data_IF_407835822335
#
_entry.id   IF_407835822335
#
_cell.length_a   1.000
_cell.length_b   1.000
_cell.length_c   1.000
_cell.angle_alpha   90.00
_cell.angle_beta   90.00
_cell.angle_gamma   90.00
#
_symmetry.space_group_name_H-M   'P 1'
#
loop_
_entity.id
_entity.type
_entity.pdbx_description
1 polymer ?
#
# COMPACT_ATOMS: atom_id res chain seq x y z
N UNK A 1 12.87 -23.37 19.32
CA UNK A 1 12.07 -22.42 18.88
C UNK A 1 11.32 -22.92 17.80
N UNK A 2 10.01 -23.06 17.82
CA UNK A 2 9.45 -23.52 16.57
C UNK A 2 9.11 -22.65 15.59
N UNK A 3 9.93 -22.39 14.97
CA UNK A 3 8.79 -20.90 13.66
C UNK A 3 8.01 -21.50 13.22
N UNK A 4 6.94 -20.86 13.13
CA UNK A 4 5.37 -21.30 12.47
C UNK A 4 5.84 -20.95 10.51
N UNK A 5 6.57 -21.56 9.97
CA UNK A 5 6.67 -21.81 8.38
C UNK A 5 5.59 -21.91 8.04
N UNK A 6 4.87 -20.71 8.01
CA UNK A 6 3.69 -20.75 6.58
C UNK A 6 3.90 -20.86 5.76
N UNK A 7 4.59 -22.47 5.66
CA UNK A 7 3.98 -22.51 3.54
C UNK A 7 2.62 -22.07 3.12
N UNK A 8 2.23 -21.00 2.94
CA UNK A 8 0.89 -20.58 2.33
C UNK A 8 0.71 -21.56 1.01
N UNK A 9 0.04 -22.87 0.66
CA UNK A 9 -0.20 -23.33 -0.28
C UNK A 9 0.28 -23.19 -1.50
N UNK A 10 1.23 -23.67 -2.54
CA UNK A 10 1.69 -23.65 -3.61
C UNK A 10 1.06 -22.55 -5.07
N UNK A 11 -0.01 -22.82 -4.71
CA UNK A 11 -1.09 -21.98 -6.01
C UNK A 11 -1.77 -20.62 -5.65
N UNK A 12 -1.22 -19.96 -4.32
CA UNK A 12 -1.86 -18.42 -3.55
C UNK A 12 -0.61 -17.17 -3.67
N UNK A 13 -0.89 -16.31 -5.01
CA UNK A 13 0.71 -15.64 -4.64
C UNK A 13 0.00 -14.03 -3.76
N UNK A 14 0.00 -14.37 -2.07
CA UNK A 14 -0.05 -13.42 -1.78
C UNK A 14 1.22 -12.66 -1.11
N UNK A 15 1.40 -11.29 -1.11
CA UNK A 15 1.93 -10.35 -0.18
C UNK A 15 1.28 -10.04 1.05
N UNK A 16 2.35 -9.66 2.21
CA UNK A 16 1.99 -8.78 3.09
C UNK A 16 2.82 -7.84 2.82
N UNK A 17 1.80 -6.71 2.90
CA UNK A 17 1.91 -5.29 3.02
C UNK A 17 1.99 -4.82 4.22
N UNK A 18 3.12 -4.05 4.68
CA UNK A 18 3.31 -3.29 6.20
C UNK A 18 4.41 -2.48 6.08
N UNK A 19 4.59 -1.71 6.92
CA UNK A 19 5.80 -1.03 7.45
C UNK A 19 6.66 -1.72 9.10
N UNK A 20 7.71 -1.75 8.48
CA UNK A 20 8.66 -2.42 9.59
C UNK A 20 8.51 -3.77 10.34
N UNK A 21 7.78 -4.91 9.12
CA UNK A 21 7.38 -5.92 9.52
C UNK A 21 8.48 -7.07 9.81
N UNK A 22 9.71 -6.63 9.83
CA UNK A 22 11.05 -7.54 10.06
C UNK A 22 10.71 -7.40 11.89
N UNK A 23 10.49 -6.98 12.81
CA UNK A 23 9.57 -6.80 13.84
C UNK A 23 8.44 -7.87 14.27
N UNK A 24 7.83 -7.69 13.79
CA UNK A 24 6.35 -7.89 13.73
C UNK A 24 6.62 -9.82 13.60
N UNK A 25 7.33 -9.76 12.69
CA UNK A 25 7.51 -11.50 12.10
C UNK A 25 8.37 -11.98 13.28
N UNK A 26 8.93 -11.39 13.56
CA UNK A 26 10.18 -11.99 14.66
C UNK A 26 9.36 -12.15 15.55
N UNK A 27 8.24 -11.36 16.60
CA UNK A 27 7.66 -11.96 17.51
C UNK A 27 6.34 -12.69 17.25
N UNK A 28 5.71 -12.58 16.12
CA UNK A 28 5.14 -13.55 15.79
C UNK A 28 4.97 -14.78 15.70
N UNK A 29 6.97 -14.77 15.21
CA UNK A 29 7.71 -16.39 14.81
C UNK A 29 7.50 -16.74 13.88
N UNK A 30 7.21 -15.74 13.09
CA UNK A 30 7.00 -16.27 11.88
C UNK A 30 7.94 -15.98 10.66
N UNK A 31 8.29 -17.31 9.70
CA UNK A 31 8.66 -17.04 8.43
C UNK A 31 8.40 -16.76 7.25
N UNK A 32 8.82 -15.53 7.00
CA UNK A 32 7.97 -15.18 5.46
C UNK A 32 9.11 -14.98 4.54
N UNK A 33 9.14 -15.57 2.89
CA UNK A 33 10.18 -15.21 2.10
C UNK A 33 10.56 -14.03 1.44
N UNK A 34 11.14 -12.97 1.78
CA UNK A 34 11.34 -11.94 1.70
C UNK A 34 10.68 -11.36 0.21
N UNK A 35 10.69 -12.01 -1.01
CA UNK A 35 9.72 -11.94 -2.11
C UNK A 35 8.42 -11.63 -1.87
N UNK A 36 7.49 -12.28 -1.04
CA UNK A 36 6.59 -11.96 -0.34
C UNK A 36 6.21 -10.69 0.44
N UNK A 37 7.27 -10.36 0.80
CA UNK A 37 7.24 -8.74 1.61
C UNK A 37 7.48 -7.71 0.91
N UNK A 38 6.01 -6.90 1.08
CA UNK A 38 6.37 -5.23 0.89
C UNK A 38 6.47 -4.29 2.08
N UNK A 39 7.68 -4.51 2.56
CA UNK A 39 8.06 -3.29 3.59
C UNK A 39 7.99 -1.70 3.29
N UNK A 40 7.17 -0.88 3.54
CA UNK A 40 7.15 0.47 3.03
C UNK A 40 7.88 1.04 3.54
N UNK A 41 8.52 0.47 4.53
CA UNK A 41 9.65 1.34 5.24
C UNK A 41 10.61 1.34 4.25
N UNK A 42 11.36 0.16 3.59
CA UNK A 42 12.34 0.26 2.79
C UNK A 42 11.80 0.74 0.92
N UNK A 43 10.78 0.74 0.78
CA UNK A 43 10.27 1.55 -0.38
C UNK A 43 10.48 2.93 -0.42
N UNK A 44 10.28 3.81 0.27
CA UNK A 44 10.69 5.05 0.81
C UNK A 44 12.13 5.49 1.66
N UNK A 45 12.93 4.39 1.94
CA UNK A 45 14.27 4.64 2.26
C UNK A 45 15.05 4.79 1.17
N UNK A 46 15.94 5.88 1.58
CA UNK A 46 17.27 6.10 0.75
C UNK A 46 18.56 5.12 1.14
N UNK A 47 19.20 4.42 0.64
CA UNK A 47 20.29 3.45 0.87
C UNK A 47 21.14 3.98 2.40
N UNK A 48 21.30 3.97 2.98
CA UNK A 48 22.49 4.56 4.25
C UNK A 48 21.96 5.36 5.03
N UNK A 49 21.06 5.60 5.02
CA UNK A 49 20.36 7.25 5.48
C UNK A 49 19.23 5.84 6.66
N UNK A 50 18.39 6.83 7.61
CA UNK A 50 17.55 6.83 8.71
C UNK A 50 16.18 6.21 7.94
N UNK A 51 15.58 5.63 8.26
CA UNK A 51 14.55 4.61 8.44
C UNK A 51 13.10 5.89 8.86
N UNK A 52 12.30 5.94 7.72
CA UNK A 52 11.23 6.68 7.93
C UNK A 52 9.78 6.29 9.01
N UNK A 53 9.90 7.16 9.55
CA UNK A 53 8.20 6.51 10.32
C UNK A 53 6.93 6.43 9.76
N UNK A 54 6.05 5.18 9.84
CA UNK A 54 4.91 5.21 9.81
C UNK A 54 3.85 6.53 9.63
N UNK A 55 4.25 7.72 10.97
CA UNK A 55 3.48 8.64 11.25
C UNK A 55 4.46 10.11 10.34
N UNK A 56 5.10 9.67 10.44
CA UNK A 56 5.91 10.57 9.19
C UNK A 56 5.48 10.64 7.63
N UNK A 57 5.63 9.44 7.34
CA UNK A 57 5.18 9.47 5.63
C UNK A 57 3.81 9.16 5.96
N UNK A 58 2.85 9.00 6.64
CA UNK A 58 1.43 8.99 6.77
C UNK A 58 1.00 10.88 6.76
N UNK A 59 1.52 11.35 7.54
CA UNK A 59 1.40 13.06 7.74
C UNK A 59 1.75 13.74 6.31
N UNK A 60 3.57 13.21 5.55
CA UNK A 60 3.29 13.73 4.39
C UNK A 60 3.01 13.97 3.30
N UNK A 61 2.27 12.22 2.95
CA UNK A 61 1.68 11.61 1.74
C UNK A 61 0.59 11.28 1.59
N UNK A 62 0.25 11.37 2.25
CA UNK A 62 -1.91 10.79 2.51
C UNK A 62 -2.13 11.84 3.30
N UNK A 63 -1.84 12.78 3.97
CA UNK A 63 -2.62 13.88 4.84
C UNK A 63 -3.02 13.37 6.02
N UNK A 64 -2.46 12.16 6.32
CA UNK A 64 -3.23 11.71 7.76
C UNK A 64 -2.59 11.21 9.10
N UNK A 65 -3.32 11.48 9.92
CA UNK A 65 -3.03 11.80 11.69
C UNK A 65 -2.99 10.81 11.95
N UNK A 66 -1.93 9.52 12.11
CA UNK A 66 -2.28 8.52 13.21
C UNK A 66 -1.36 8.44 14.40
N UNK A 67 -2.18 7.97 15.12
CA UNK A 67 -1.14 7.49 16.29
C UNK A 67 -1.03 8.30 17.18
N UNK A 68 -2.23 9.58 17.31
CA UNK A 68 -2.20 10.95 17.83
C UNK A 68 -2.26 10.63 19.81
N UNK A 69 -3.24 9.49 19.98
CA UNK A 69 -3.54 9.02 21.47
C UNK A 69 -2.88 7.75 21.85
N UNK A 70 -3.70 6.79 20.67
CA UNK A 70 -3.46 5.32 20.96
C UNK A 70 -3.07 4.63 19.66
N UNK A 71 -2.30 3.36 19.83
CA UNK A 71 -1.69 2.67 18.44
C UNK A 71 -2.63 1.82 18.01
N UNK A 72 -3.37 1.97 16.90
CA UNK A 72 -4.60 0.70 16.45
C UNK A 72 -3.75 0.37 15.55
N UNK A 73 -3.39 -1.56 15.43
CA UNK A 73 -2.67 -1.74 14.20
C UNK A 73 -3.48 -1.86 13.25
N UNK A 74 -5.15 -1.78 13.12
CA UNK A 74 -6.29 -1.54 11.83
C UNK A 74 -5.82 -0.20 11.88
N UNK A 75 -5.73 1.07 12.00
CA UNK A 75 -5.27 1.90 11.31
C UNK A 75 -3.94 2.10 10.95
N UNK A 76 -2.80 1.55 11.50
CA UNK A 76 -1.36 1.53 10.87
C UNK A 76 -1.54 0.30 9.50
N UNK A 77 -2.65 -0.59 9.68
CA UNK A 77 -1.90 -1.74 8.19
C UNK A 77 -2.94 -0.80 7.35
N UNK A 78 -4.23 0.25 7.40
CA UNK A 78 -4.21 1.03 6.22
C UNK A 78 -3.42 1.68 5.85
N UNK A 79 -2.86 2.53 6.56
CA UNK A 79 -2.22 3.42 6.29
C UNK A 79 -0.89 2.83 5.62
N UNK A 80 -0.17 1.45 6.14
CA UNK A 80 0.37 1.32 4.90
C UNK A 80 0.03 0.78 3.95
N UNK A 81 -0.93 -0.10 3.60
CA UNK A 81 -1.46 -0.34 2.09
C UNK A 81 -1.56 1.04 1.08
N UNK A 82 -2.42 2.45 2.26
CA UNK A 82 -2.31 3.25 1.79
C UNK A 82 -0.98 3.88 1.19
N UNK A 83 -0.20 3.97 1.67
CA UNK A 83 1.21 4.24 1.15
C UNK A 83 2.04 3.33 0.07
N UNK A 84 1.37 2.20 0.30
CA UNK A 84 2.10 1.26 -0.71
C UNK A 84 1.46 1.63 -2.09
N UNK A 85 0.01 2.03 -1.81
CA UNK A 85 -0.78 2.38 -3.38
C UNK A 85 0.00 4.01 -3.50
N UNK A 86 0.36 4.81 -2.83
CA UNK A 86 0.97 6.10 -2.93
C UNK A 86 2.16 5.80 -3.91
N UNK A 87 3.12 4.83 -3.42
CA UNK A 87 4.40 4.33 -3.89
C UNK A 87 4.16 3.92 -4.83
N UNK A 88 3.16 3.35 -5.73
CA UNK A 88 3.01 2.45 -7.20
C UNK A 88 2.57 3.67 -8.17
N UNK A 89 1.86 4.95 -7.59
CA UNK A 89 1.18 6.39 -8.30
C UNK A 89 3.05 6.72 -8.72
N UNK A 90 3.94 7.47 -7.15
CA UNK A 90 5.30 8.11 -7.65
C UNK A 90 6.14 7.21 -8.64
N UNK A 91 5.95 6.17 -8.50
CA UNK A 91 6.67 5.18 -9.34
C UNK A 91 6.04 5.60 -11.02
N UNK A 92 4.80 4.76 -10.97
CA UNK A 92 4.24 5.19 -12.35
C UNK A 92 4.66 6.59 -13.36
N UNK A 93 4.50 7.59 -12.42
CA UNK A 93 4.99 8.96 -12.53
C UNK A 93 6.28 9.58 -12.94
N UNK A 94 7.05 8.48 -11.90
CA UNK A 94 9.07 8.53 -12.56
C UNK A 94 9.15 9.69 -11.13
N UNK A 95 8.12 10.32 -10.24
CA UNK A 95 8.17 10.91 -9.69
C UNK A 95 8.77 10.71 -7.74
N UNK A 96 8.86 9.59 -7.83
CA UNK A 96 9.52 8.57 -6.31
C UNK A 96 10.29 9.22 -5.68
N UNK A 97 11.53 9.74 -6.20
CA UNK A 97 13.39 9.82 -6.17
C UNK A 97 12.79 11.27 -5.72
N UNK A 98 12.69 12.18 -6.29
CA UNK A 98 12.29 13.57 -5.88
C UNK A 98 11.67 13.13 -4.75
N UNK A 99 10.39 12.79 -4.87
CA UNK A 99 9.77 12.74 -3.04
C UNK A 99 10.33 12.15 -2.29
N UNK A 100 11.06 10.93 -2.11
CA UNK A 100 11.64 10.44 -1.26
C UNK A 100 12.89 11.53 -0.65
N UNK A 101 13.51 12.57 -1.73
CA UNK A 101 14.72 13.48 -1.23
C UNK A 101 14.17 14.01 -0.89
N UNK A 102 12.64 15.31 -1.18
CA UNK A 102 12.26 16.01 -0.23
C UNK A 102 11.78 15.89 0.92
N UNK A 103 11.04 14.24 1.75
CA UNK A 103 10.94 13.51 2.88
C UNK A 103 11.69 14.22 3.84
N UNK A 104 13.32 13.56 3.40
CA UNK A 104 14.15 13.58 3.74
C UNK A 104 15.05 14.82 4.14
N UNK A 105 14.43 16.21 3.18
CA UNK A 105 14.94 17.26 3.41
C UNK A 105 13.82 18.04 4.35
N UNK A 106 12.64 17.68 4.41
CA UNK A 106 11.74 18.08 5.78
C UNK A 106 12.23 17.74 6.82
N UNK A 107 12.79 15.93 7.02
CA UNK A 107 12.93 15.22 8.23
C UNK A 107 14.32 16.33 8.83
N UNK A 108 15.31 16.42 8.13
CA UNK A 108 16.45 16.93 8.70
C UNK A 108 16.16 18.86 9.07
N UNK A 109 15.21 19.47 8.46
CA UNK A 109 14.67 20.87 8.60
C UNK A 109 14.02 20.77 9.96
N UNK A 110 12.48 19.68 10.09
CA UNK A 110 12.12 19.59 11.48
C UNK A 110 12.23 18.81 12.43
N UNK A 111 13.48 18.31 12.18
CA UNK A 111 14.23 17.50 13.41
C UNK A 111 13.50 16.12 13.38
N UNK A 112 12.78 15.75 12.30
CA UNK A 112 11.57 14.14 12.11
C UNK A 112 10.03 14.39 13.14
N UNK A 113 10.30 15.69 13.55
CA UNK A 113 9.12 15.89 14.15
C UNK A 113 7.94 16.12 13.46
N UNK A 114 6.53 15.50 13.78
CA UNK A 114 5.12 15.49 12.95
C UNK A 114 4.30 16.46 13.75
N UNK A 115 4.31 17.53 13.59
CA UNK A 115 3.63 18.63 13.99
C UNK A 115 2.26 18.38 14.16
N UNK A 116 1.66 18.22 15.86
CA UNK A 116 0.41 18.04 16.28
C UNK A 116 -0.77 18.97 15.78
N UNK A 117 -0.33 20.29 15.11
CA UNK A 117 -1.57 21.52 14.71
C UNK A 117 -1.46 21.04 13.06
N UNK A 118 -2.18 21.49 12.42
CA UNK A 118 -2.67 21.09 10.69
C UNK A 118 -1.33 22.62 10.24
N UNK A 119 0.05 21.76 10.36
CA UNK A 119 0.55 22.69 9.15
C UNK A 119 -0.09 22.99 7.66
N UNK A 120 -0.71 23.89 7.61
CA UNK A 120 -0.94 23.57 6.11
C UNK A 120 0.25 24.13 5.67
N UNK A 121 1.04 22.45 5.02
CA UNK A 121 1.54 22.52 4.16
C UNK A 121 0.33 22.93 2.76
N UNK A 122 1.58 24.39 2.20
CA UNK A 122 0.75 23.82 0.84
C UNK A 122 0.23 23.10 0.25
N UNK A 123 -0.83 22.94 0.18
CA UNK A 123 -0.97 21.76 -0.59
C UNK A 123 -0.99 21.90 -2.46
N UNK A 124 0.52 22.51 -2.61
CA UNK A 124 0.62 22.04 -3.98
C UNK A 124 2.15 20.99 -3.73
N UNK A 125 0.89 19.88 -4.26
CA UNK A 125 1.60 18.84 -4.89
C UNK A 125 1.63 19.15 -6.50
N UNK A 126 2.00 20.32 -6.91
CA UNK A 126 2.70 20.61 -8.20
C UNK A 126 4.55 20.38 -8.04
N UNK A 127 4.26 19.07 -9.27
CA UNK A 127 5.86 18.74 -8.90
C UNK A 127 6.05 19.57 -9.65
N UNK A 128 7.04 20.56 -9.93
CA UNK A 128 7.38 21.91 -10.58
C UNK A 128 8.21 20.80 -11.88
N UNK A 129 7.97 20.50 -13.10
CA UNK A 129 8.20 20.44 -14.30
C UNK A 129 7.43 19.72 -15.52
N UNK A 130 6.35 19.84 -15.57
CA UNK A 130 5.43 19.54 -16.36
C UNK A 130 6.33 20.66 -17.91
N UNK A 131 7.70 20.18 -18.06
CA UNK A 131 8.42 20.73 -19.11
C UNK A 131 7.76 19.86 -20.57
N UNK A 132 6.23 20.48 -21.11
CA UNK A 132 5.43 20.47 -22.15
C UNK A 132 6.56 21.10 -22.73
N UNK A 133 7.55 21.30 -23.31
CA UNK A 133 7.97 21.55 -25.05
C UNK A 133 6.40 21.64 -25.82
N UNK A 134 6.03 22.69 -26.18
CA UNK A 134 5.04 22.62 -27.38
C UNK A 134 5.20 24.58 -27.47
N UNK A 135 5.92 24.95 -28.80
CA UNK A 135 5.78 25.76 -29.43
C UNK A 135 4.53 25.85 -30.27
N UNK A 136 4.29 26.97 -30.30
CA UNK A 136 2.66 26.76 -31.29
C UNK A 136 2.63 27.92 -31.80
N UNK A 137 2.53 28.41 -33.11
CA UNK A 137 2.12 29.50 -33.97
C UNK A 137 1.28 29.94 -33.98
N UNK A 138 0.91 31.18 -34.49
CA UNK A 138 -0.13 31.68 -35.22
C UNK A 138 -1.36 31.62 -35.18
N UNK A 139 -2.65 32.22 -34.45
CA UNK A 139 -3.89 32.63 -35.18
C UNK A 139 -4.61 32.18 -36.41
N UNK A 140 -5.09 31.43 -36.36
CA UNK A 140 -6.52 31.28 -37.19
C UNK A 140 -7.69 31.60 -36.89
N UNK A 141 -8.48 32.63 -36.89
CA UNK A 141 -9.70 32.96 -37.06
C UNK A 141 -11.26 31.47 -37.26
N UNK A 142 -12.05 32.28 -36.03
CA UNK A 142 -13.40 31.43 -36.26
C UNK A 142 -14.24 31.72 -37.52
N UNK A 143 -15.16 30.73 -37.67
CA UNK A 143 -16.38 31.26 -37.92
C UNK A 143 -17.41 30.71 -37.10
N UNK A 144 -18.13 31.43 -36.94
CA UNK A 144 -19.90 31.58 -36.66
C UNK A 144 -20.98 31.21 -37.60
N UNK A 145 -21.91 30.04 -36.47
CA UNK A 145 -23.10 30.00 -37.15
C UNK A 145 -24.34 28.65 -36.41
N UNK A 146 -24.75 28.60 -35.73
CA UNK A 146 -26.55 28.16 -35.94
C UNK A 146 -26.69 26.88 -35.69
N UNK A 147 -27.76 26.26 -35.64
CA UNK A 147 -28.87 26.43 -34.47
C UNK A 147 -29.71 25.70 -33.71
N UNK A 148 -30.44 26.08 -32.68
CA UNK A 148 -31.14 25.74 -31.53
C UNK A 148 -32.65 24.85 -32.39
N UNK A 149 -32.99 23.45 -31.70
CA UNK A 149 -34.09 22.95 -31.46
C UNK A 149 -34.56 21.75 -31.87
N UNK A 150 -35.14 20.70 -31.72
CA UNK A 150 -36.23 20.80 -29.81
C UNK A 150 -36.66 18.84 -29.65
N UNK A 151 -37.00 18.90 -28.33
CA UNK A 151 -38.17 17.44 -28.65
C UNK A 151 -37.85 16.61 -28.19
N UNK A 152 -37.49 15.96 -26.72
CA UNK A 152 -38.16 15.13 -25.73
C UNK A 152 -37.71 13.35 -26.33
N UNK A 153 -37.97 12.75 -24.75
CA UNK A 153 -39.30 12.70 -23.96
C UNK A 153 -37.96 12.06 -22.50
N UNK A 154 -38.43 12.31 -21.30
CA UNK A 154 -38.09 11.82 -20.25
C UNK A 154 -38.18 10.65 -20.07
N UNK A 155 -36.89 9.46 -19.23
CA UNK A 155 -37.84 9.31 -18.08
C UNK A 155 -36.78 8.63 -17.13
N UNK A 156 -37.09 8.63 -16.20
CA UNK A 156 -36.47 7.46 -14.64
C UNK A 156 -35.40 7.50 -14.46
N UNK A 157 -34.93 7.97 -12.79
CA UNK A 157 -34.29 7.86 -12.00
C UNK A 157 -34.29 6.42 -11.84
N UNK A 158 -33.11 6.07 -11.58
CA UNK A 158 -32.14 4.74 -10.79
C UNK A 158 -31.01 5.39 -9.87
N UNK A 159 -31.42 4.68 -8.71
CA UNK A 159 -30.16 5.58 -7.57
C UNK A 159 -28.76 4.48 -7.47
N UNK A 160 -27.87 4.69 -7.37
CA UNK A 160 -26.38 4.30 -7.20
C UNK A 160 -26.36 3.26 -5.95
N UNK A 161 -26.53 2.00 -6.28
CA UNK A 161 -25.83 0.77 -5.24
C UNK A 161 -25.16 -0.30 -5.59
N UNK A 162 -23.87 -0.04 -6.25
CA UNK A 162 -23.44 -1.30 -6.33
C UNK A 162 -22.20 -1.46 -5.39
N UNK A 163 -22.40 -2.18 -4.27
CA UNK A 163 -20.80 -1.93 -3.64
C UNK A 163 -21.16 -3.83 -2.79
N UNK A 164 -21.16 -4.77 -3.62
CA UNK A 164 -21.25 -6.26 -2.43
C UNK A 164 -20.10 -7.04 -2.27
N UNK A 165 -19.50 -6.41 -1.04
CA UNK A 165 -18.49 -7.40 -0.11
C UNK A 165 -18.84 -7.55 1.14
N UNK A 166 -20.53 -7.58 1.66
CA UNK A 166 -20.65 -8.12 2.74
C UNK A 166 -20.15 -9.76 3.26
N UNK A 167 -19.44 -10.03 3.35
CA UNK A 167 -18.92 -11.67 4.42
C UNK A 167 -19.81 -11.45 5.27
N UNK A 168 -21.00 -12.49 5.74
CA UNK A 168 -21.54 -12.67 6.58
C UNK A 168 -20.83 -13.89 7.19
N UNK A 169 -20.45 -13.75 8.67
CA UNK A 169 -19.97 -15.24 9.27
C UNK A 169 -21.39 -16.14 9.24
N UNK A 170 -21.21 -17.39 8.76
CA UNK A 170 -22.34 -18.73 8.86
C UNK A 170 -21.55 -19.38 9.43
N UNK A 171 -21.82 -20.37 10.83
CA UNK A 171 -21.49 -21.42 11.50
C UNK A 171 -21.74 -22.53 11.00
N UNK A 172 -20.38 -23.15 11.45
CA UNK A 172 -20.47 -24.22 11.73
C UNK A 172 -20.84 -25.81 10.98
N UNK A 173 -19.79 -26.61 10.52
CA UNK A 173 -20.34 -28.28 10.10
C UNK A 173 -18.31 -28.92 10.53
N UNK A 174 -18.72 -29.71 11.34
CA UNK A 174 -17.67 -30.61 11.71
C UNK A 174 -18.18 -31.46 10.11
N UNK A 175 -16.68 -32.29 9.35
CA UNK A 175 -16.74 -33.20 8.68
C UNK A 175 -15.44 -33.88 9.10
N UNK A 176 -15.66 -35.24 9.03
CA UNK A 176 -14.73 -36.00 9.95
C UNK A 176 -13.82 -36.61 9.15
N UNK A 177 -12.39 -36.91 9.51
CA UNK A 177 -11.48 -36.93 8.60
C UNK A 177 -11.37 -38.74 9.01
N UNK A 178 -11.76 -39.43 7.53
CA UNK A 178 -11.00 -40.95 7.40
C UNK A 178 -9.62 -41.37 7.89
N UNK A 179 -10.11 -42.62 8.56
CA UNK A 179 -8.90 -43.31 9.57
C UNK A 179 -7.62 -43.68 8.56
N UNK A 180 -6.43 -44.04 8.95
CA UNK A 180 -5.59 -44.68 8.82
C UNK A 180 -5.15 -46.22 8.62
N UNK A 181 -4.60 -47.13 7.87
CA UNK A 181 -3.54 -47.34 9.61
C UNK A 181 -2.06 -47.91 7.64
N UNK A 182 -1.16 -48.56 7.88
CA UNK A 182 -0.49 -48.35 9.63
C UNK A 182 1.21 -48.25 8.18
N UNK A 183 2.58 -48.75 9.42
CA UNK A 183 3.78 -48.48 9.39
C UNK A 183 4.58 -49.70 8.12
N UNK A 184 5.23 -49.26 7.34
CA UNK A 184 6.88 -49.66 7.12
C UNK A 184 8.08 -48.95 7.72
N UNK A 185 8.79 -49.72 8.66
CA UNK A 185 10.07 -49.68 8.98
C UNK A 185 11.11 -50.35 8.53
N UNK A 186 12.67 -50.34 9.11
CA UNK A 186 13.48 -50.69 8.68
C UNK A 186 14.47 -50.26 7.88
N UNK A 187 16.22 -49.41 7.69
CA UNK A 187 16.88 -49.76 8.81
C UNK A 187 18.28 -48.63 8.89
N UNK A 188 18.53 -48.79 9.62
CA UNK A 188 20.09 -47.90 9.76
C UNK A 188 21.13 -48.80 8.43
N UNK A 189 22.02 -47.82 8.19
CA UNK A 189 23.49 -48.05 7.83
C UNK A 189 24.24 -46.76 7.97
N UNK A 190 24.96 -46.97 8.92
CA UNK A 190 26.38 -45.89 9.10
C UNK A 190 27.79 -46.52 8.33
N UNK A 191 28.14 -45.92 7.79
CA UNK A 191 30.02 -46.18 7.36
C UNK A 191 30.62 -45.00 6.43
N UNK A 192 31.17 -44.29 6.79
CA UNK A 192 33.13 -44.12 6.09
C UNK A 192 33.43 -44.20 5.37
N UNK A 193 33.45 -43.08 4.88
CA UNK A 193 35.13 -42.44 4.39
C UNK A 193 35.73 -40.89 4.24
#
# INVERSE_FOLDING_TARGET
MLCIRIKLFDGLRFSFVGHGLSQDFRIINLFVPSSQIIDTVELFRLPGRRLLSLKFLAAHLLDLRIQQTTHDSVEDARSALLLYRRYNELRRNGTLEQCIQHLYRIGYSTKWSVPDSPAVLPLSFHCPFSSAHSSLPSSVSFPSSLPLSSSGPVCSRLSPEDLPFVLRCGAGRRQQLPSSPPAVGLEREAEEK
#
